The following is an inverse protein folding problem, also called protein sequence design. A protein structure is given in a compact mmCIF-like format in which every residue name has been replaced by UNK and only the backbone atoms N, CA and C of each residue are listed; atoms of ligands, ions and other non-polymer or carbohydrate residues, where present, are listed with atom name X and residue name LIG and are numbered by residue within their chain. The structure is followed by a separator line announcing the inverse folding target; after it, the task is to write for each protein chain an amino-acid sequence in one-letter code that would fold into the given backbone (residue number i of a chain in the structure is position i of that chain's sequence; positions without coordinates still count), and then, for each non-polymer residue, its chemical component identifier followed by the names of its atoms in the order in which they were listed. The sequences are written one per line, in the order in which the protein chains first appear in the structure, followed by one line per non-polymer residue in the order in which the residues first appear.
data_IF_276154303385
#
_entry.id   IF_276154303385
#
_cell.length_a   1.000
_cell.length_b   1.000
_cell.length_c   1.000
_cell.angle_alpha   90.00
_cell.angle_beta   90.00
_cell.angle_gamma   90.00
#
_symmetry.space_group_name_H-M   'P 1'
#
loop_
_entity.id
_entity.type
_entity.pdbx_description
1 polymer ?
#
# COMPACT_ATOMS: atom_id res chain seq x y z
N UNK A 1 1.73 -5.00 0.24
CA UNK A 1 1.62 -5.45 2.22
C UNK A 1 2.87 -5.95 2.76
N UNK A 2 3.41 -4.63 2.96
CA UNK A 2 4.84 -4.33 4.18
C UNK A 2 5.09 -4.43 5.02
N UNK A 3 5.69 -5.73 5.74
CA UNK A 3 6.16 -5.89 6.93
C UNK A 3 7.61 -5.39 7.52
N UNK A 4 7.78 -5.21 8.64
CA UNK A 4 9.24 -4.82 9.26
C UNK A 4 9.55 -6.12 10.20
N UNK A 5 11.01 -5.77 10.92
CA UNK A 5 11.56 -7.00 11.19
C UNK A 5 10.43 -7.09 12.56
N UNK A 6 9.63 -6.04 12.86
CA UNK A 6 8.70 -6.50 14.57
C UNK A 6 7.37 -7.03 13.69
N UNK A 7 7.38 -7.29 12.27
CA UNK A 7 6.56 -7.97 12.11
C UNK A 7 5.15 -6.70 11.82
N UNK A 8 5.31 -5.62 12.17
CA UNK A 8 4.37 -4.79 11.96
C UNK A 8 3.90 -3.88 10.65
N UNK A 9 3.29 -3.53 10.32
CA UNK A 9 2.64 -3.31 8.95
C UNK A 9 2.33 -1.94 8.68
N UNK A 10 3.37 -1.50 7.23
CA UNK A 10 3.13 -0.64 6.89
C UNK A 10 2.07 -0.30 6.23
N UNK A 11 1.49 1.19 6.72
CA UNK A 11 -0.17 1.90 6.67
C UNK A 11 -0.29 3.34 5.98
N UNK A 12 -0.83 3.55 5.29
CA UNK A 12 -0.78 5.17 4.84
C UNK A 12 -2.20 6.03 5.13
N UNK A 13 -2.34 7.33 5.25
CA UNK A 13 -3.09 7.76 5.87
C UNK A 13 -3.52 8.74 4.31
N UNK A 14 -5.10 8.46 3.98
CA UNK A 14 -5.12 9.27 2.87
C UNK A 14 -6.76 9.49 1.95
N UNK A 15 -7.09 10.71 1.68
CA UNK A 15 -8.48 10.85 1.86
C UNK A 15 -9.07 9.93 2.85
N UNK A 16 -8.89 10.50 4.58
CA UNK A 16 -9.66 10.40 5.73
C UNK A 16 -9.86 8.63 6.08
N UNK A 17 -8.86 7.96 5.30
CA UNK A 17 -9.17 6.60 5.57
C UNK A 17 -7.37 5.54 5.21
N UNK A 18 -7.10 5.18 6.01
CA UNK A 18 -6.05 4.21 6.24
C UNK A 18 -6.17 3.09 5.15
N UNK A 19 -4.85 3.14 4.43
CA UNK A 19 -5.27 1.85 2.70
C UNK A 19 -3.55 1.94 3.24
N UNK A 20 -2.96 0.70 2.14
CA UNK A 20 -1.89 -0.23 2.30
C UNK A 20 -1.41 0.95 0.66
N UNK A 21 -0.14 1.16 0.89
CA UNK A 21 0.95 1.61 -0.34
C UNK A 21 0.87 1.04 -1.64
N UNK A 22 0.64 1.02 -2.79
CA UNK A 22 0.30 0.89 -4.24
C UNK A 22 0.28 2.14 -5.04
N UNK A 23 0.23 1.56 -6.57
CA UNK A 23 -0.20 2.69 -7.43
C UNK A 23 0.09 1.35 -9.30
N UNK A 24 0.25 2.93 -9.74
CA UNK A 24 -0.05 2.08 -11.48
C UNK A 24 1.55 1.60 -12.04
N UNK A 25 1.06 0.52 -13.05
CA UNK A 25 2.39 -0.19 -13.57
C UNK A 25 2.49 1.47 -14.74
N UNK A 26 3.79 1.43 -14.46
CA UNK A 26 4.31 2.51 -14.98
C UNK A 26 5.28 2.02 -17.10
N UNK A 27 5.71 2.59 -18.41
CA UNK A 27 6.29 1.87 -19.22
C UNK A 27 7.41 1.49 -19.09
N UNK A 28 7.46 0.10 -19.53
CA UNK A 28 8.57 -0.54 -19.10
C UNK A 28 8.72 -1.16 -17.95
N UNK A 29 7.98 -1.18 -16.90
CA UNK A 29 7.95 -1.65 -15.62
C UNK A 29 7.17 -3.53 -15.48
N UNK A 30 7.27 -4.33 -14.93
CA UNK A 30 6.40 -5.60 -14.50
C UNK A 30 6.24 -5.38 -13.49
N UNK A 31 4.83 -5.89 -13.34
CA UNK A 31 4.11 -5.74 -11.62
C UNK A 31 4.87 -5.48 -10.65
N UNK A 32 5.85 -6.15 -10.68
CA UNK A 32 6.52 -6.70 -9.79
C UNK A 32 7.53 -5.42 -9.12
N UNK A 33 8.32 -4.52 -9.81
CA UNK A 33 8.96 -3.62 -9.89
C UNK A 33 8.05 -2.18 -9.65
N UNK A 34 7.00 -2.27 -10.48
CA UNK A 34 6.15 -1.43 -9.86
C UNK A 34 4.95 -1.20 -8.16
N UNK A 35 4.78 -2.74 -7.99
CA UNK A 35 4.90 -2.73 -6.42
C UNK A 35 5.84 -2.59 -5.44
N UNK A 36 7.11 -2.52 -5.80
CA UNK A 36 8.24 -1.53 -4.84
C UNK A 36 8.18 -0.13 -4.91
N UNK A 37 8.24 -0.12 -6.50
CA UNK A 37 8.97 1.99 -6.91
C UNK A 37 7.48 2.46 -6.16
N UNK A 38 6.46 1.85 -5.93
CA UNK A 38 5.04 2.51 -5.03
C UNK A 38 5.45 2.70 -3.78
N UNK A 39 5.75 1.75 -3.42
CA UNK A 39 5.95 1.65 -2.09
C UNK A 39 7.56 3.15 -1.76
N UNK A 40 8.01 2.68 -2.34
CA UNK A 40 9.38 3.83 -2.24
C UNK A 40 8.97 4.92 -2.58
N UNK A 41 7.98 5.30 -3.33
CA UNK A 41 7.82 6.90 -4.21
C UNK A 41 6.49 7.50 -2.49
N UNK A 42 5.72 6.90 -2.35
CA UNK A 42 5.19 6.79 -1.31
C UNK A 42 5.17 6.89 -0.04
N UNK A 43 6.02 6.43 0.38
CA UNK A 43 6.35 6.19 1.96
C UNK A 43 7.76 6.63 2.01
N UNK A 44 8.47 6.23 1.62
CA UNK A 44 9.95 6.48 1.75
C UNK A 44 10.96 5.39 1.96
N UNK A 45 10.03 4.37 2.36
CA UNK A 45 10.82 3.04 2.94
C UNK A 45 11.51 2.45 1.66
N UNK A 46 12.74 2.09 1.95
CA UNK A 46 13.40 1.43 0.90
C UNK A 46 13.98 -0.20 1.57
N UNK A 47 14.72 -0.80 0.55
CA UNK A 47 15.38 -2.25 0.99
C UNK A 47 14.16 -2.75 0.93
N UNK A 48 13.32 -3.35 0.21
CA UNK A 48 11.63 -4.20 -0.04
C UNK A 48 12.76 -5.58 -0.87
N UNK A 49 11.88 -6.17 -0.37
CA UNK A 49 12.10 -7.82 -0.99
C UNK A 49 10.78 -8.35 -1.11
N UNK A 50 10.28 -8.85 -2.40
CA UNK A 50 9.17 -9.52 -2.19
C UNK A 50 9.08 -10.91 -1.53
N UNK A 51 8.40 -11.33 -1.44
CA UNK A 51 8.23 -12.93 -0.67
C UNK A 51 7.45 -13.62 -1.31
N UNK A 52 6.05 -12.88 -1.65
CA UNK A 52 4.71 -13.84 -2.50
C UNK A 52 3.46 -12.88 -3.08
N UNK A 53 3.26 -13.06 -3.86
CA UNK A 53 2.49 -13.04 -4.36
C UNK A 53 1.15 -13.75 -3.41
N UNK A 54 0.23 -12.29 -2.92
CA UNK A 54 -1.08 -12.47 -1.64
C UNK A 54 -2.60 -13.02 -3.09
N UNK A 55 -2.36 -11.39 -3.52
CA UNK A 55 -4.42 -12.05 -4.36
C UNK A 55 -4.23 -10.55 -5.02
N UNK A 56 -5.30 -10.91 -6.20
CA UNK A 56 -5.74 -9.52 -6.73
C UNK A 56 -7.53 -8.63 -6.11
N UNK A 57 -7.72 -7.52 -6.08
CA UNK A 57 -8.70 -6.60 -5.64
C UNK A 57 -8.58 -6.16 -6.84
N UNK A 58 -10.08 -5.67 -6.96
CA UNK A 58 -10.90 -5.28 -7.90
C UNK A 58 -11.80 -3.91 -7.52
N UNK A 59 -11.21 -2.80 -7.65
CA UNK A 59 -12.06 -1.41 -7.54
C UNK A 59 -12.93 -0.97 -9.00
N UNK A 60 -14.17 -0.76 -9.05
CA UNK A 60 -14.65 -0.18 -10.06
C UNK A 60 -15.24 1.25 -9.59
N UNK A 61 -14.66 2.21 -10.18
CA UNK A 61 -14.96 3.80 -10.13
C UNK A 61 -15.00 4.41 -11.24
N UNK A 62 -16.05 5.48 -11.06
CA UNK A 62 -16.22 6.72 -12.01
C UNK A 62 -15.66 7.52 -12.89
N UNK A 63 -15.13 7.83 -13.54
CA UNK A 63 -14.52 8.68 -14.64
C UNK A 63 -14.97 9.31 -16.10
N UNK A 64 -15.07 10.34 -15.59
CA UNK A 64 -15.88 10.83 -17.23
C UNK A 64 -17.20 10.55 -17.88
N UNK A 65 -18.21 10.02 -16.89
CA UNK A 65 -19.61 9.44 -16.81
C UNK A 65 -19.50 7.98 -17.15
N UNK A 66 -18.22 7.16 -16.75
CA UNK A 66 -17.70 6.10 -17.72
C UNK A 66 -17.08 4.80 -16.18
N UNK A 67 -18.10 3.67 -15.88
CA UNK A 67 -17.36 2.93 -15.00
C UNK A 67 -16.41 2.08 -15.44
N UNK A 68 -14.73 1.97 -14.62
CA UNK A 68 -13.83 1.78 -15.05
C UNK A 68 -13.62 0.65 -13.65
N UNK A 69 -12.73 -0.17 -13.97
CA UNK A 69 -12.35 -1.56 -13.17
C UNK A 69 -10.90 -1.14 -13.06
N UNK A 70 -10.66 -1.19 -11.83
CA UNK A 70 -9.00 -0.69 -11.50
C UNK A 70 -8.39 -2.16 -10.30
N UNK A 71 -7.43 -3.14 -11.20
CA UNK A 71 -6.98 -4.30 -10.49
C UNK A 71 -5.79 -3.98 -9.86
N UNK A 72 -5.67 -4.30 -8.99
CA UNK A 72 -4.65 -4.40 -7.67
C UNK A 72 -3.43 -5.65 -7.54
N UNK A 73 -2.64 -5.61 -7.83
CA UNK A 73 -1.97 -7.02 -7.82
C UNK A 73 -1.37 -6.64 -6.16
N UNK A 74 -1.52 -7.73 -5.47
CA UNK A 74 -0.70 -7.31 -4.08
C UNK A 74 0.00 -8.34 -3.74
N UNK A 75 1.22 -8.08 -3.24
CA UNK A 75 2.16 -8.69 -2.74
C UNK A 75 2.83 -8.18 -1.15
N UNK A 76 3.52 -10.07 -0.55
CA UNK A 76 3.79 -9.42 0.32
C UNK A 76 5.10 -8.84 0.85
N UNK A 77 5.69 -7.91 1.11
CA UNK A 77 6.97 -7.51 0.80
C UNK A 77 7.71 -6.99 2.84
N UNK A 78 9.14 -7.51 2.67
CA UNK A 78 9.57 -7.55 3.75
C UNK A 78 10.78 -6.16 3.56
N UNK A 79 10.90 -5.82 4.95
CA UNK A 79 12.19 -4.76 4.80
C UNK A 79 12.41 -4.83 6.43
N UNK A 80 14.01 -4.12 6.67
CA UNK A 80 14.80 -3.73 7.65
C UNK A 80 14.33 -2.48 7.71
N UNK A 81 13.82 -1.56 6.70
CA UNK A 81 13.87 -0.02 7.34
C UNK A 81 13.48 -0.29 8.52
N UNK A 82 14.25 0.82 9.14
CA UNK A 82 13.36 1.78 10.38
C UNK A 82 13.89 3.13 10.53
N UNK A 83 14.40 3.54 9.29
CA UNK A 83 14.42 5.30 9.23
C UNK A 83 12.94 5.96 9.14
N UNK A 84 13.35 7.38 9.03
CA UNK A 84 12.27 8.64 8.52
C UNK A 84 11.35 8.18 7.38
N UNK A 85 9.80 8.27 7.62
CA UNK A 85 9.28 8.18 6.66
C UNK A 85 9.22 9.92 5.32
N UNK A 86 9.00 9.54 4.38
CA UNK A 86 8.76 10.34 3.26
C UNK A 86 7.27 10.63 2.69
N UNK A 87 6.61 10.79 3.53
CA UNK A 87 4.67 10.95 2.89
C UNK A 87 4.79 11.29 1.78
N UNK A 88 4.65 10.47 0.09
CA UNK A 88 4.06 11.95 -0.98
C UNK A 88 2.95 12.67 -0.94
N UNK A 89 2.81 13.48 -0.51
CA UNK A 89 2.05 14.83 0.03
C UNK A 89 1.47 15.39 -1.13
N UNK A 90 2.12 15.12 -2.78
CA UNK A 90 1.42 15.27 -3.63
C UNK A 90 0.53 14.72 -4.12
N UNK A 91 0.23 12.99 -3.42
CA UNK A 91 -0.61 12.23 -4.06
C UNK A 91 -1.47 12.28 -2.49
N UNK A 92 -1.45 13.14 -1.86
CA UNK A 92 -2.81 13.56 -0.74
C UNK A 92 -2.50 12.42 0.39
N UNK A 93 -1.25 12.08 0.34
CA UNK A 93 -0.94 11.13 1.22
C UNK A 93 -0.73 11.87 3.08
N UNK A 94 -1.13 11.77 3.85
CA UNK A 94 -1.28 12.64 4.86
C UNK A 94 -0.16 11.96 6.23
N UNK A 95 -0.15 10.80 6.75
CA UNK A 95 0.46 9.79 7.17
C UNK A 95 1.13 8.70 6.96
N UNK A 96 2.29 8.21 7.04
CA UNK A 96 2.85 6.75 6.61
C UNK A 96 3.17 6.41 8.65
N UNK A 97 2.94 5.42 8.68
CA UNK A 97 2.88 4.59 10.19
C UNK A 97 3.39 2.95 9.99
N UNK A 98 3.77 2.13 10.89
CA UNK A 98 4.28 1.11 11.11
C UNK A 98 2.72 0.77 12.19
N UNK A 99 2.61 -0.40 11.77
CA UNK A 99 1.09 -0.97 12.32
C UNK A 99 1.20 -2.37 13.39
N UNK A 100 1.07 -2.23 15.03
CA UNK A 100 1.46 -3.83 15.41
C UNK A 100 -0.45 -4.29 14.84
N UNK A 101 -0.24 -5.19 15.81
CA UNK A 101 -1.73 -6.02 15.27
C UNK A 101 -2.58 -5.33 16.02
N UNK A 102 -2.68 -4.42 17.45
CA UNK A 102 -3.62 -3.94 17.90
C UNK A 102 -4.25 -2.56 17.05
N UNK A 103 -2.79 -1.91 16.00
CA UNK A 103 -3.28 -0.93 15.85
C UNK A 103 -3.51 -1.19 14.19
N UNK A 104 -3.10 -2.26 13.51
CA UNK A 104 -3.52 -2.56 12.60
C UNK A 104 -5.54 -2.82 12.35
N UNK A 105 -6.10 -4.14 13.53
CA UNK A 105 -7.07 -3.70 13.68
C UNK A 105 -7.75 -2.66 13.89
N UNK A 106 -7.43 -1.26 14.70
CA UNK A 106 -7.96 -0.38 14.58
C UNK A 106 -8.23 0.32 13.41
N UNK A 107 -6.67 0.25 12.59
CA UNK A 107 -7.22 0.89 11.38
C UNK A 107 -7.83 0.14 10.18
N UNK A 108 -8.33 -1.15 10.46
CA UNK A 108 -8.89 -1.42 9.52
C UNK A 108 -10.51 -1.52 9.67
N UNK A 109 -11.22 -0.74 10.95
CA UNK A 109 -12.17 0.08 10.95
C UNK A 109 -12.34 1.21 10.53
N UNK A 110 -11.19 2.13 9.65
CA UNK A 110 -11.78 2.75 8.87
C UNK A 110 -10.98 2.88 7.44
N UNK A 111 -11.09 1.84 6.85
CA UNK A 111 -10.17 1.69 5.62
C UNK A 111 -11.18 1.02 4.68
N UNK A 112 -10.55 1.02 3.82
CA UNK A 112 -11.22 0.25 2.33
C UNK A 112 -11.39 -1.08 2.51
N UNK A 113 -13.38 -2.11 2.09
CA UNK A 113 -13.13 -2.71 2.32
C UNK A 113 -12.32 -4.04 1.50
N UNK A 114 -11.89 -3.85 0.69
CA UNK A 114 -10.73 -4.77 -0.43
C UNK A 114 -9.48 -4.85 0.21
N UNK A 115 -9.14 -3.42 1.18
CA UNK A 115 -7.98 -4.16 2.10
C UNK A 115 -7.98 -4.89 3.55
N UNK A 116 -8.77 -5.29 3.36
CA UNK A 116 -9.52 -6.01 4.95
C UNK A 116 -9.13 -7.58 3.98
N UNK A 117 -9.27 -7.75 2.87
CA UNK A 117 -9.05 -9.28 2.12
C UNK A 117 -7.81 -9.28 2.62
N UNK A 118 -7.22 -8.86 3.19
CA UNK A 118 -5.31 -8.81 2.94
C UNK A 118 -4.75 -9.64 4.44
N UNK A 119 -6.20 -9.42 5.40
CA UNK A 119 -6.26 -9.45 6.78
C UNK A 119 -6.35 -10.41 7.18
#
# INVERSE_FOLDING_TARGET
MVRNTAGEVLFIFRNGKWDLPKGKTEKGENIEQTAVREVEEETGVTGLEITEFLLHTYHVFKRNGEYRLKLTHWYAMETEYNGVFAPQEDEGIMEVAWKDETATKEALLNSYENIKLLF
#
